data_IF_306122157927
#
_entry.id   IF_306122157927
#
_cell.length_a   1.000
_cell.length_b   1.000
_cell.length_c   1.000
_cell.angle_alpha   90.00
_cell.angle_beta   90.00
_cell.angle_gamma   90.00
#
_symmetry.space_group_name_H-M   'P 1'
#
loop_
_entity.id
_entity.type
_entity.pdbx_description
1 polymer ?
2 non-polymer ?
3 water ?
#
# COMPACT_ATOMS: atom_id res chain seq x y z
N UNK A 1 2.72 -0.09 -14.88
CA UNK A 1 2.40 -0.58 -13.51
C UNK A 1 1.51 -1.82 -13.53
N UNK A 2 1.93 -2.84 -12.79
CA UNK A 2 1.14 -4.06 -12.65
C UNK A 2 1.32 -4.56 -11.21
N UNK A 3 0.62 -5.63 -10.85
CA UNK A 3 0.69 -6.15 -9.48
C UNK A 3 2.05 -6.66 -9.04
N UNK A 4 2.81 -7.21 -9.98
CA UNK A 4 4.13 -7.70 -9.63
C UNK A 4 4.95 -6.52 -9.15
N UNK A 5 4.82 -5.40 -9.85
CA UNK A 5 5.58 -4.22 -9.47
C UNK A 5 5.12 -3.73 -8.10
N UNK A 6 3.81 -3.71 -7.88
CA UNK A 6 3.27 -3.28 -6.60
C UNK A 6 3.84 -4.15 -5.47
N UNK A 7 3.85 -5.47 -5.68
CA UNK A 7 4.37 -6.38 -4.67
C UNK A 7 5.82 -6.07 -4.34
N UNK A 8 6.63 -5.86 -5.36
CA UNK A 8 8.04 -5.58 -5.14
C UNK A 8 8.24 -4.29 -4.35
N UNK A 9 7.53 -3.24 -4.73
CA UNK A 9 7.65 -1.96 -4.04
C UNK A 9 7.22 -2.03 -2.57
N UNK A 10 6.12 -2.74 -2.31
CA UNK A 10 5.54 -2.87 -0.97
C UNK A 10 6.07 -3.98 -0.07
N UNK A 11 6.78 -4.94 -0.64
CA UNK A 11 7.27 -6.06 0.16
C UNK A 11 8.03 -5.65 1.43
N UNK A 12 8.90 -4.62 1.34
CA UNK A 12 9.64 -4.20 2.53
C UNK A 12 8.73 -3.78 3.69
N UNK A 13 7.45 -3.54 3.38
CA UNK A 13 6.47 -3.13 4.38
C UNK A 13 5.76 -4.31 5.00
N UNK A 14 5.97 -5.49 4.42
CA UNK A 14 5.30 -6.69 4.89
C UNK A 14 5.42 -6.96 6.38
N UNK A 15 6.64 -6.96 6.91
CA UNK A 15 6.83 -7.24 8.32
C UNK A 15 6.09 -6.22 9.19
N UNK A 16 6.07 -4.96 8.76
CA UNK A 16 5.38 -3.93 9.52
C UNK A 16 3.86 -4.17 9.54
N UNK A 17 3.27 -4.47 8.40
CA UNK A 17 1.83 -4.69 8.37
C UNK A 17 1.46 -6.01 9.04
N UNK A 18 2.46 -6.84 9.31
CA UNK A 18 2.20 -8.11 9.99
C UNK A 18 2.48 -7.99 11.48
N UNK A 19 2.46 -6.76 11.98
CA UNK A 19 2.67 -6.53 13.40
C UNK A 19 4.09 -6.29 13.86
N UNK A 20 5.03 -6.23 12.92
CA UNK A 20 6.41 -6.00 13.28
C UNK A 20 6.66 -4.52 13.39
N UNK A 21 7.90 -4.11 13.70
CA UNK A 21 8.23 -2.69 13.82
C UNK A 21 8.31 -2.04 12.44
N UNK A 22 8.31 -0.72 12.41
CA UNK A 22 8.37 -0.02 11.15
C UNK A 22 7.42 1.16 11.13
N UNK A 23 7.12 1.71 9.95
CA UNK A 23 7.65 1.23 8.66
C UNK A 23 9.14 1.52 8.51
N UNK A 24 9.86 0.58 7.90
CA UNK A 24 11.29 0.74 7.69
C UNK A 24 11.53 1.79 6.61
N UNK A 25 12.77 2.23 6.47
CA UNK A 25 13.08 3.20 5.45
C UNK A 25 12.85 2.58 4.08
N UNK A 26 13.15 1.29 3.94
CA UNK A 26 12.96 0.60 2.68
C UNK A 26 11.48 0.53 2.34
N UNK A 27 10.66 0.31 3.36
CA UNK A 27 9.23 0.26 3.15
C UNK A 27 8.76 1.61 2.62
N UNK A 28 9.17 2.69 3.28
CA UNK A 28 8.77 4.02 2.85
C UNK A 28 9.32 4.42 1.47
N UNK A 29 10.53 3.98 1.14
CA UNK A 29 11.09 4.30 -0.17
C UNK A 29 10.25 3.63 -1.23
N UNK A 30 9.83 2.40 -0.95
CA UNK A 30 9.01 1.67 -1.89
C UNK A 30 7.67 2.35 -2.04
N UNK A 31 7.09 2.77 -0.92
CA UNK A 31 5.80 3.44 -0.92
C UNK A 31 5.88 4.73 -1.72
N UNK A 32 6.92 5.52 -1.47
CA UNK A 32 7.09 6.78 -2.19
C UNK A 32 7.29 6.54 -3.67
N UNK A 33 8.07 5.52 -4.01
CA UNK A 33 8.31 5.23 -5.41
C UNK A 33 7.03 4.74 -6.09
N UNK A 34 6.27 3.90 -5.39
CA UNK A 34 5.03 3.40 -5.96
C UNK A 34 4.07 4.56 -6.17
N UNK A 35 4.03 5.46 -5.20
CA UNK A 35 3.15 6.62 -5.25
C UNK A 35 3.50 7.47 -6.48
N UNK A 36 4.79 7.63 -6.72
CA UNK A 36 5.25 8.41 -7.86
C UNK A 36 4.90 7.74 -9.19
N UNK A 37 4.88 6.41 -9.22
CA UNK A 37 4.56 5.70 -10.46
C UNK A 37 3.07 5.67 -10.73
N UNK A 38 2.27 5.83 -9.69
CA UNK A 38 0.82 5.82 -9.83
C UNK A 38 0.37 7.23 -10.21
N UNK A 39 0.72 7.64 -11.43
CA UNK A 39 0.42 8.97 -11.94
C UNK A 39 -0.99 9.15 -12.47
N UNK A 40 -1.50 8.15 -13.16
CA UNK A 40 -2.84 8.24 -13.72
C UNK A 40 -3.86 7.55 -12.83
N UNK A 41 -5.13 7.82 -13.10
CA UNK A 41 -6.22 7.21 -12.34
C UNK A 41 -6.09 5.70 -12.47
N UNK A 42 -5.77 5.25 -13.68
CA UNK A 42 -5.62 3.84 -13.94
C UNK A 42 -4.53 3.20 -13.10
N UNK A 43 -3.41 3.90 -12.95
CA UNK A 43 -2.31 3.37 -12.16
C UNK A 43 -2.73 3.30 -10.70
N UNK A 44 -3.40 4.35 -10.23
CA UNK A 44 -3.83 4.36 -8.84
C UNK A 44 -4.83 3.24 -8.59
N UNK A 45 -5.73 3.01 -9.55
CA UNK A 45 -6.70 1.94 -9.40
C UNK A 45 -5.99 0.59 -9.41
N UNK A 46 -4.94 0.48 -10.22
CA UNK A 46 -4.17 -0.75 -10.30
C UNK A 46 -3.54 -1.03 -8.95
N UNK A 47 -2.90 -0.01 -8.37
CA UNK A 47 -2.27 -0.16 -7.06
C UNK A 47 -3.31 -0.66 -6.07
N UNK A 48 -4.50 -0.06 -6.13
CA UNK A 48 -5.59 -0.42 -5.24
C UNK A 48 -6.01 -1.87 -5.46
N UNK A 49 -6.27 -2.25 -6.71
CA UNK A 49 -6.69 -3.62 -7.01
C UNK A 49 -5.64 -4.61 -6.53
N UNK A 50 -4.37 -4.32 -6.80
CA UNK A 50 -3.28 -5.21 -6.40
C UNK A 50 -3.12 -5.36 -4.89
N UNK A 51 -3.21 -4.26 -4.16
CA UNK A 51 -3.08 -4.31 -2.71
C UNK A 51 -4.33 -4.89 -2.05
N UNK A 52 -5.47 -4.70 -2.71
CA UNK A 52 -6.72 -5.22 -2.18
C UNK A 52 -6.59 -6.75 -2.21
N UNK A 53 -6.00 -7.28 -3.28
CA UNK A 53 -5.82 -8.71 -3.39
C UNK A 53 -4.72 -9.21 -2.46
N UNK A 54 -3.62 -8.48 -2.39
CA UNK A 54 -2.50 -8.84 -1.52
C UNK A 54 -2.95 -8.95 -0.07
N UNK A 55 -3.61 -7.90 0.42
CA UNK A 55 -4.09 -7.83 1.79
C UNK A 55 -4.79 -9.11 2.26
N UNK A 56 -5.72 -9.60 1.45
CA UNK A 56 -6.45 -10.81 1.81
C UNK A 56 -5.55 -12.01 2.09
N UNK A 57 -4.36 -12.01 1.51
CA UNK A 57 -3.46 -13.13 1.70
C UNK A 57 -2.35 -12.91 2.71
N UNK A 58 -2.40 -11.80 3.45
CA UNK A 58 -1.38 -11.50 4.45
C UNK A 58 -1.81 -11.94 5.83
N UNK A 59 -1.09 -12.92 6.37
CA UNK A 59 -1.37 -13.45 7.69
C UNK A 59 -1.11 -12.40 8.77
N UNK A 60 -2.07 -12.22 9.67
CA UNK A 60 -1.93 -11.25 10.75
C UNK A 60 -1.83 -9.82 10.25
N UNK A 61 -2.54 -9.51 9.17
CA UNK A 61 -2.50 -8.16 8.62
C UNK A 61 -2.99 -7.17 9.67
N UNK A 62 -2.14 -6.20 9.99
CA UNK A 62 -2.48 -5.18 10.97
C UNK A 62 -2.94 -3.95 10.20
N UNK A 63 -4.25 -3.79 10.03
CA UNK A 63 -4.79 -2.66 9.29
C UNK A 63 -4.38 -1.30 9.86
N UNK A 64 -4.21 -1.23 11.18
CA UNK A 64 -3.81 0.03 11.80
C UNK A 64 -2.41 0.41 11.32
N UNK A 65 -1.53 -0.59 11.21
CA UNK A 65 -0.18 -0.34 10.73
C UNK A 65 -0.27 0.02 9.25
N UNK A 66 -1.03 -0.77 8.49
CA UNK A 66 -1.20 -0.52 7.05
C UNK A 66 -1.73 0.89 6.80
N UNK A 67 -2.71 1.29 7.60
CA UNK A 67 -3.32 2.61 7.46
C UNK A 67 -2.39 3.75 7.84
N UNK A 68 -1.39 3.46 8.66
CA UNK A 68 -0.44 4.47 9.10
C UNK A 68 0.71 4.66 8.11
N UNK A 69 0.80 3.78 7.12
CA UNK A 69 1.87 3.87 6.14
C UNK A 69 1.91 5.19 5.36
N UNK A 70 0.77 5.65 4.82
CA UNK A 70 0.82 6.91 4.07
C UNK A 70 1.40 8.08 4.88
N UNK A 71 0.84 8.32 6.07
CA UNK A 71 1.32 9.42 6.89
C UNK A 71 2.78 9.25 7.32
N UNK A 72 3.12 8.07 7.82
CA UNK A 72 4.48 7.83 8.28
C UNK A 72 5.49 7.92 7.15
N UNK A 73 5.08 7.52 5.95
CA UNK A 73 5.95 7.55 4.79
C UNK A 73 5.83 8.86 4.00
N UNK A 74 5.03 9.78 4.52
CA UNK A 74 4.84 11.09 3.92
C UNK A 74 4.27 11.10 2.50
N UNK A 75 3.30 10.23 2.23
CA UNK A 75 2.68 10.24 0.92
C UNK A 75 1.20 10.44 1.13
N UNK A 76 0.58 11.18 0.23
CA UNK A 76 -0.83 11.47 0.34
C UNK A 76 -1.71 10.38 -0.26
N UNK A 77 -2.46 9.72 0.61
CA UNK A 77 -3.39 8.67 0.18
C UNK A 77 -4.67 9.04 0.92
N UNK A 78 -5.51 9.89 0.29
CA UNK A 78 -6.78 10.37 0.83
C UNK A 78 -7.91 9.37 0.82
N UNK A 79 -7.56 8.09 0.93
CA UNK A 79 -8.57 7.04 0.94
C UNK A 79 -8.34 6.15 2.15
N UNK A 80 -9.43 5.63 2.71
CA UNK A 80 -9.33 4.76 3.86
C UNK A 80 -8.73 3.43 3.44
N UNK A 81 -7.65 3.03 4.11
CA UNK A 81 -7.00 1.76 3.82
C UNK A 81 -7.85 0.70 4.51
N UNK A 82 -8.93 0.29 3.85
CA UNK A 82 -9.82 -0.70 4.41
C UNK A 82 -10.02 -1.86 3.44
N UNK A 83 -10.32 -3.03 3.99
CA UNK A 83 -10.54 -4.20 3.16
C UNK A 83 -11.66 -4.01 2.15
N UNK A 84 -12.72 -3.33 2.56
CA UNK A 84 -13.84 -3.10 1.67
C UNK A 84 -13.64 -1.91 0.74
N UNK A 85 -12.40 -1.44 0.61
CA UNK A 85 -12.14 -0.30 -0.27
C UNK A 85 -12.62 -0.61 -1.68
N UNK A 86 -13.30 0.36 -2.29
CA UNK A 86 -13.81 0.19 -3.64
C UNK A 86 -12.83 0.80 -4.63
N UNK A 87 -12.00 -0.04 -5.23
CA UNK A 87 -10.98 0.40 -6.18
C UNK A 87 -11.49 1.04 -7.45
N UNK A 88 -12.76 0.80 -7.79
CA UNK A 88 -13.33 1.39 -8.99
C UNK A 88 -13.60 2.87 -8.76
N UNK A 89 -13.59 3.29 -7.50
CA UNK A 89 -13.85 4.68 -7.17
C UNK A 89 -12.60 5.49 -6.87
N UNK A 90 -11.44 4.90 -7.13
CA UNK A 90 -10.18 5.59 -6.93
C UNK A 90 -9.85 6.27 -8.24
N UNK A 91 -9.41 7.52 -8.17
CA UNK A 91 -9.02 8.25 -9.37
C UNK A 91 -7.78 9.09 -9.11
X LIG B 1 -4.80 3.93 -2.54
X LIG B 1 -4.91 2.45 -2.68
X LIG B 1 -5.24 1.77 -1.40
X LIG B 1 -5.13 0.28 -1.42
X LIG B 1 -5.13 -0.37 -0.08
X LIG B 1 -6.10 -1.49 0.09
X LIG B 1 -6.01 -2.23 1.40
X LIG B 1 -7.24 -2.96 1.80
X LIG B 1 -7.06 -3.86 2.99
X LIG C 1 4.19 -9.08 -1.43
X LIG C 1 3.32 -7.94 -1.02
X LIG C 1 3.45 -7.52 0.41
X LIG C 1 2.76 -6.24 0.74
X LIG C 1 3.10 -5.66 2.07
X LIG C 1 2.27 -4.48 2.49
X LIG C 1 0.94 -4.38 1.82
X LIG C 1 -0.11 -3.68 2.64
X LIG C 1 -1.50 -3.96 2.20
X LIG D 1 -4.05 8.04 -3.16
X LIG D 1 -3.19 9.73 -4.68
X LIG D 1 -2.98 8.21 -4.22
X LIG D 1 -2.11 7.34 -5.07
X LIG D 1 -2.08 5.88 -4.61
X LIG D 1 -0.68 5.42 -4.40
X LIG D 1 -0.48 4.50 -3.24
X LIG D 1 0.94 4.11 -2.99
X LIG D 1 1.20 3.45 -1.67
X LIG D 1 -0.01 3.24 -0.81
X LIG D 1 0.23 2.46 0.44
X LIG D 1 -1.01 1.86 1.04
X LIG D 1 -0.87 1.48 2.52
X LIG D 1 -0.91 0.01 2.77
#
# INVERSE_FOLDING_TARGET
LNCGQVDSKMKPCLTYVQGGPGPSGECCNGVRDLHNQAQSSGDRQTVCNCLKGIARGIHNLNLNNAASIPSKCNVNVPYTISPDIDCSRIY
LAP C1 C2 C3 C4 C5 C6 C7 C8 C9
LAP C1 C2 C3 C4 C5 C6 C7 C8 C9
LAP O1 O2 C1 C2 C3 C4 C5 C6 C7 C8 C9 C10 C11 C12
#
